data_IF_947831911413
#
_entry.id   IF_947831911413
#
_cell.length_a   1.000
_cell.length_b   1.000
_cell.length_c   1.000
_cell.angle_alpha   90.00
_cell.angle_beta   90.00
_cell.angle_gamma   90.00
#
_symmetry.space_group_name_H-M   'P 1'
#
loop_
_entity.id
_entity.type
_entity.pdbx_description
1 polymer ?
#
# COMPACT_ATOMS: atom_id res chain seq x y z
N UNK A 1 20.87 -0.01 7.29
CA UNK A 1 20.19 0.66 6.35
C UNK A 1 18.60 -0.30 6.98
N UNK A 2 17.78 1.01 7.35
CA UNK A 2 16.65 0.38 8.56
C UNK A 2 15.82 -0.42 7.10
N UNK A 3 15.27 -2.08 7.55
CA UNK A 3 14.15 -2.33 6.20
C UNK A 3 12.61 -1.32 5.84
N UNK A 4 12.31 -0.78 6.41
CA UNK A 4 11.37 -0.12 6.36
C UNK A 4 11.23 0.97 5.65
N UNK A 5 12.83 1.58 5.48
CA UNK A 5 12.94 3.32 4.76
C UNK A 5 13.03 2.98 3.26
N UNK A 6 12.42 1.79 2.92
CA UNK A 6 12.69 1.78 1.44
C UNK A 6 10.96 0.51 0.79
N UNK A 7 10.10 0.99 1.62
CA UNK A 7 8.47 0.69 1.89
C UNK A 7 7.67 2.07 2.24
N UNK A 8 6.68 2.19 0.92
CA UNK A 8 5.52 3.20 0.59
C UNK A 8 4.77 2.59 1.10
N UNK A 9 3.71 3.92 1.77
CA UNK A 9 2.29 3.27 2.04
C UNK A 9 1.33 3.25 0.97
N UNK A 10 0.61 2.36 0.81
CA UNK A 10 -0.46 2.84 -0.29
C UNK A 10 -1.91 2.26 0.45
N UNK A 11 -2.56 2.84 -0.27
CA UNK A 11 -4.23 2.79 0.30
C UNK A 11 -4.75 1.77 -0.72
N UNK A 12 -5.61 0.28 0.31
CA UNK A 12 -5.98 -0.51 -0.26
C UNK A 12 -7.66 0.27 -0.25
N UNK A 13 -7.98 -0.28 -1.94
CA UNK A 13 -9.44 0.65 -1.86
C UNK A 13 -10.29 -0.54 -1.97
N UNK A 14 -11.44 -1.11 -1.67
CA UNK A 14 -12.24 -2.04 -1.54
C UNK A 14 -13.16 -1.85 -2.98
N UNK A 15 -13.84 -3.14 -3.99
CA UNK A 15 -14.84 -2.89 -4.76
C UNK A 15 -16.01 -1.99 -4.64
N UNK A 16 -16.73 -1.70 -5.84
CA UNK A 16 -17.87 -0.99 -5.58
C UNK A 16 -18.82 -1.28 -5.44
N UNK A 17 -18.98 -2.21 -4.43
CA UNK A 17 -20.30 -3.00 -4.30
C UNK A 17 -20.28 -3.05 -2.62
N UNK A 18 -19.19 -2.51 -2.02
CA UNK A 18 -18.89 -2.42 -1.01
C UNK A 18 -19.10 -0.86 -0.21
N UNK A 19 -20.22 -0.41 0.63
CA UNK A 19 -20.14 0.53 1.50
C UNK A 19 -18.46 1.71 1.99
N UNK A 20 -18.34 0.76 2.60
CA UNK A 20 -16.72 1.36 3.04
C UNK A 20 -15.92 1.25 2.05
N UNK A 21 -15.37 2.07 1.55
CA UNK A 21 -14.44 1.24 0.16
C UNK A 21 -12.70 1.79 0.99
N UNK A 22 -12.50 1.90 1.87
CA UNK A 22 -11.27 2.55 2.83
C UNK A 22 -11.20 1.08 3.67
N UNK A 23 -10.16 -0.19 3.08
CA UNK A 23 -9.69 -1.10 3.33
C UNK A 23 -8.43 -1.09 4.33
N UNK A 24 -7.66 -0.17 4.39
CA UNK A 24 -6.20 0.01 5.24
C UNK A 24 -5.29 0.48 4.75
N UNK A 25 -4.60 0.55 5.16
CA UNK A 25 -2.62 1.07 3.80
C UNK A 25 -2.01 -0.10 4.38
N UNK A 26 -0.92 -0.67 3.20
CA UNK A 26 -0.49 -1.39 2.98
C UNK A 26 1.13 -0.99 2.79
N UNK A 27 2.10 -2.29 3.32
CA UNK A 27 3.96 -1.62 3.37
C UNK A 27 3.58 -2.18 2.02
N UNK A 28 4.36 -1.36 0.70
CA UNK A 28 4.71 -1.92 -0.35
C UNK A 28 6.27 -1.62 -0.69
N UNK A 29 7.05 -2.61 -1.42
CA UNK A 29 8.05 -2.40 -1.73
C UNK A 29 8.75 -1.06 -2.51
N UNK A 30 9.39 0.32 -2.77
CA UNK A 30 9.17 1.16 -3.62
C UNK A 30 9.84 -0.02 -5.12
N UNK A 31 9.23 -0.04 -6.31
CA UNK A 31 10.43 0.04 -7.29
C UNK A 31 11.37 0.41 -7.82
N UNK A 32 12.34 -0.79 -7.73
CA UNK A 32 13.96 -0.37 -7.40
C UNK A 32 14.14 -0.37 -9.40
N UNK A 33 14.45 0.25 -10.22
CA UNK A 33 15.08 0.12 -11.72
C UNK A 33 16.18 -1.04 -11.31
N UNK A 34 16.07 -2.27 -12.80
CA UNK A 34 17.05 -2.94 -12.78
C UNK A 34 18.28 -1.90 -13.08
#
# INVERSE_FOLDING_TARGET
VDPFTRKDWYDVKAPSMFTTRQVGKTLVNRTQGT
#
